data_IF_694453484874
#
_entry.id   IF_694453484874
#
_cell.length_a   1.000
_cell.length_b   1.000
_cell.length_c   1.000
_cell.angle_alpha   90.00
_cell.angle_beta   90.00
_cell.angle_gamma   90.00
#
_symmetry.space_group_name_H-M   'P 1'
#
loop_
_entity.id
_entity.type
_entity.pdbx_description
1 polymer ?
#
# COMPACT_ATOMS: atom_id res chain seq x y z
N UNK A 1 34.41 4.68 2.31
CA UNK A 1 34.00 5.41 1.11
C UNK A 1 32.43 6.23 1.33
N UNK A 2 32.39 7.20 1.74
CA UNK A 2 31.14 7.84 1.58
C UNK A 2 30.09 7.44 0.50
N UNK A 3 29.27 7.09 0.32
CA UNK A 3 28.41 6.71 -0.20
C UNK A 3 27.42 8.01 -0.10
N UNK A 4 27.08 8.60 -1.42
CA UNK A 4 26.21 9.98 -1.54
C UNK A 4 25.11 9.36 -1.92
N UNK A 5 24.09 9.04 -0.50
CA UNK A 5 22.84 9.26 -0.17
C UNK A 5 21.79 10.29 -1.32
N UNK A 6 21.25 9.22 -2.17
CA UNK A 6 20.83 9.85 -2.82
C UNK A 6 19.30 10.42 -2.02
N UNK A 7 19.34 11.60 -1.63
CA UNK A 7 18.25 12.51 -1.40
C UNK A 7 16.79 12.49 -1.63
N UNK A 8 16.62 11.27 -2.71
CA UNK A 8 15.34 11.04 -2.83
C UNK A 8 14.67 9.24 -2.67
N UNK A 9 15.30 8.79 -1.54
CA UNK A 9 15.13 7.90 -0.90
C UNK A 9 14.26 7.98 0.68
N UNK A 10 12.96 7.32 0.72
CA UNK A 10 12.56 7.45 2.24
C UNK A 10 12.52 6.15 2.79
N UNK A 11 12.83 6.03 4.03
CA UNK A 11 12.74 5.23 4.97
C UNK A 11 10.82 4.65 5.26
N UNK A 12 10.83 3.65 4.84
CA UNK A 12 9.40 3.12 5.20
C UNK A 12 9.33 2.32 6.51
N UNK A 13 10.14 1.98 6.89
CA UNK A 13 10.19 1.08 8.19
C UNK A 13 11.33 1.36 9.29
N UNK A 14 11.11 1.28 10.30
CA UNK A 14 12.37 1.45 11.23
C UNK A 14 13.30 0.65 11.17
N UNK A 15 14.74 0.85 11.50
CA UNK A 15 15.55 -0.29 11.29
C UNK A 15 16.19 -1.27 12.32
N UNK A 16 15.32 -0.66 13.20
CA UNK A 16 15.17 -1.15 14.90
C UNK A 16 14.31 -2.23 14.92
N UNK A 17 13.08 -1.94 14.51
CA UNK A 17 11.84 -3.00 14.26
C UNK A 17 12.16 -3.75 13.50
N UNK A 18 12.61 -3.55 12.01
CA UNK A 18 13.22 -4.74 11.40
C UNK A 18 14.40 -5.26 11.83
N UNK A 19 15.18 -4.82 12.31
CA UNK A 19 16.36 -5.59 13.24
C UNK A 19 15.70 -7.21 14.38
N UNK A 20 14.90 -6.10 14.85
CA UNK A 20 14.18 -6.90 15.71
C UNK A 20 13.07 -8.14 14.84
N UNK A 21 12.06 -7.50 14.10
CA UNK A 21 11.31 -8.91 13.40
C UNK A 21 12.33 -9.87 12.41
N UNK A 22 13.52 -9.11 12.11
CA UNK A 22 14.45 -10.49 11.28
C UNK A 22 14.90 -11.85 12.52
N UNK A 23 15.45 -10.93 13.93
CA UNK A 23 15.94 -11.56 14.69
C UNK A 23 14.64 -12.91 15.31
N UNK A 24 13.56 -12.10 15.14
CA UNK A 24 12.20 -13.06 15.93
C UNK A 24 12.46 -14.64 14.75
N UNK A 25 12.27 -14.10 13.27
CA UNK A 25 12.16 -14.99 12.55
C UNK A 25 13.12 -15.88 12.15
N UNK A 26 14.50 -15.51 12.66
CA UNK A 26 15.77 -16.25 12.97
C UNK A 26 15.88 -17.52 14.00
N UNK A 27 15.22 -17.05 14.89
CA UNK A 27 14.68 -18.16 16.12
C UNK A 27 13.38 -18.95 15.66
N UNK A 28 13.07 -18.89 15.05
CA UNK A 28 12.01 -19.44 14.21
C UNK A 28 12.19 -20.85 13.05
N UNK A 29 13.32 -21.65 13.10
CA UNK A 29 13.02 -22.30 12.31
C UNK A 29 12.71 -23.12 11.14
N UNK A 30 11.04 -23.04 11.52
CA UNK A 30 10.49 -23.88 10.60
C UNK A 30 9.40 -22.73 9.01
N UNK A 31 10.12 -21.70 9.56
CA UNK A 31 9.52 -20.97 8.57
C UNK A 31 10.07 -20.52 6.72
N UNK A 32 8.91 -21.38 6.11
CA UNK A 32 9.75 -21.43 4.71
C UNK A 32 9.27 -19.84 4.13
N UNK A 33 8.57 -18.98 4.68
CA UNK A 33 8.38 -18.06 4.31
C UNK A 33 8.76 -16.75 4.75
N UNK A 34 10.45 -16.65 5.55
CA UNK A 34 11.23 -16.21 5.73
C UNK A 34 12.16 -15.54 4.22
N UNK A 35 12.38 -16.64 3.76
CA UNK A 35 13.18 -15.64 2.60
C UNK A 35 12.66 -14.65 1.83
N UNK A 36 11.79 -14.27 1.50
CA UNK A 36 11.15 -13.34 0.96
C UNK A 36 11.29 -11.98 1.87
N UNK A 37 11.47 -11.71 3.62
CA UNK A 37 11.75 -10.91 4.24
C UNK A 37 12.98 -10.46 4.00
N UNK A 38 14.23 -11.46 3.80
CA UNK A 38 15.30 -11.02 4.12
C UNK A 38 16.09 -9.75 3.19
N UNK A 39 15.43 -9.78 2.04
CA UNK A 39 15.92 -9.11 0.94
C UNK A 39 15.11 -7.89 0.78
N UNK A 40 14.39 -7.60 1.93
CA UNK A 40 13.54 -6.14 2.12
C UNK A 40 14.45 -4.83 2.17
N UNK A 41 14.21 -4.19 1.23
CA UNK A 41 14.73 -2.95 0.89
C UNK A 41 13.97 -1.58 1.90
N UNK A 42 14.84 -1.15 2.79
CA UNK A 42 14.19 -0.80 3.86
C UNK A 42 14.15 1.02 3.26
N UNK A 43 15.08 0.77 2.21
CA UNK A 43 14.90 2.26 1.38
C UNK A 43 14.50 2.29 -0.09
N UNK A 44 13.21 3.16 -0.32
CA UNK A 44 12.30 3.21 -1.38
C UNK A 44 12.31 4.31 -2.17
N UNK A 45 11.84 4.36 -3.12
CA UNK A 45 11.62 5.66 -4.12
C UNK A 45 10.21 5.65 -3.53
N UNK A 46 9.72 7.05 -3.54
CA UNK A 46 8.70 7.60 -3.85
C UNK A 46 8.18 7.27 -5.70
N UNK A 47 6.38 7.60 -5.47
CA UNK A 47 6.40 7.07 -6.75
C UNK A 47 6.31 8.46 -7.45
N UNK A 48 6.66 9.20 -8.46
CA UNK A 48 7.32 10.22 -9.35
C UNK A 48 6.22 10.14 -10.42
N UNK A 49 5.37 11.13 -10.63
CA UNK A 49 4.71 11.32 -11.69
C UNK A 49 5.34 12.25 -12.72
N UNK A 50 6.28 12.10 -13.64
CA UNK A 50 7.06 12.91 -14.99
C UNK A 50 5.93 13.37 -16.22
N UNK A 51 4.58 12.36 -16.13
CA UNK A 51 4.33 12.34 -17.51
C UNK A 51 2.26 12.48 -17.33
N UNK A 52 2.03 13.51 -17.07
CA UNK A 52 0.34 13.55 -16.95
C UNK A 52 -0.54 13.35 -17.79
N UNK A 53 -0.28 12.80 -19.09
CA UNK A 53 -0.74 12.38 -20.36
C UNK A 53 -1.77 11.18 -19.69
N UNK A 54 -0.87 10.47 -18.99
CA UNK A 54 -1.68 8.93 -18.51
C UNK A 54 -2.98 9.06 -17.95
N UNK A 55 -2.93 10.68 -17.56
CA UNK A 55 -4.35 10.43 -16.67
C UNK A 55 -5.50 10.73 -17.49
N UNK A 56 -4.95 11.64 -18.92
CA UNK A 56 -5.87 11.68 -20.32
C UNK A 56 -6.35 10.38 -20.97
N UNK A 57 -5.30 9.32 -20.81
CA UNK A 57 -5.21 8.32 -21.48
C UNK A 57 -6.13 7.13 -20.76
N UNK A 58 -6.21 7.57 -19.09
CA UNK A 58 -7.04 6.93 -18.10
C UNK A 58 -8.39 6.71 -18.31
N UNK A 59 -8.57 8.64 -18.37
CA UNK A 59 -10.31 9.38 -18.37
C UNK A 59 -10.91 8.63 -19.61
N UNK A 60 -10.17 8.78 -20.99
CA UNK A 60 -10.66 7.90 -22.46
C UNK A 60 -10.81 6.72 -22.50
N UNK A 61 -10.08 5.69 -21.48
CA UNK A 61 -10.26 4.27 -21.34
C UNK A 61 -11.80 3.85 -20.58
N UNK A 62 -11.48 4.82 -19.36
CA UNK A 62 -12.61 4.09 -18.08
C UNK A 62 -13.35 5.71 -18.06
N UNK A 63 -14.19 5.96 -18.68
CA UNK A 63 -14.37 7.52 -18.98
C UNK A 63 -15.64 7.68 -17.23
N UNK A 64 -16.26 6.83 -16.90
CA UNK A 64 -17.33 6.50 -15.97
C UNK A 64 -16.60 6.74 -14.78
N UNK A 65 -14.98 6.91 -14.62
CA UNK A 65 -13.84 6.93 -13.29
C UNK A 65 -13.36 8.57 -13.24
N UNK A 66 -13.71 9.27 -14.46
CA UNK A 66 -13.49 10.84 -14.49
C UNK A 66 -13.34 10.77 -13.06
N UNK A 67 -14.20 11.34 -12.03
CA UNK A 67 -13.82 11.91 -10.94
C UNK A 67 -12.55 11.44 -9.94
N UNK A 68 -12.66 9.89 -10.35
CA UNK A 68 -11.35 9.55 -9.34
C UNK A 68 -10.11 9.81 -9.91
N UNK A 69 -9.94 9.73 -11.72
CA UNK A 69 -9.12 10.39 -12.55
C UNK A 69 -8.49 11.42 -11.60
N UNK A 70 -9.11 12.40 -11.99
CA UNK A 70 -9.35 13.82 -11.44
C UNK A 70 -8.25 14.20 -9.89
N UNK A 71 -9.26 13.41 -9.13
CA UNK A 71 -8.66 12.70 -7.53
C UNK A 71 -6.89 12.90 -8.05
N UNK A 72 -6.88 11.88 -8.25
CA UNK A 72 -5.68 11.23 -8.54
C UNK A 72 -4.17 12.52 -9.15
N UNK A 73 -5.00 12.91 -10.39
CA UNK A 73 -4.38 13.73 -11.66
C UNK A 73 -4.11 14.81 -10.15
N UNK A 74 -4.95 15.57 -9.33
CA UNK A 74 -4.92 16.69 -8.85
C UNK A 74 -4.11 16.35 -8.37
N UNK A 75 -3.82 15.47 -6.83
CA UNK A 75 -2.80 14.44 -5.69
C UNK A 75 -1.37 14.97 -5.90
N UNK A 76 -1.21 14.36 -7.37
CA UNK A 76 0.33 14.53 -7.82
C UNK A 76 0.86 15.47 -8.70
N UNK A 77 -0.10 16.46 -9.04
CA UNK A 77 0.43 17.54 -9.50
C UNK A 77 0.78 18.46 -8.00
N UNK A 78 0.02 18.39 -7.40
CA UNK A 78 0.15 19.10 -5.77
C UNK A 78 1.82 18.31 -5.04
N UNK A 79 1.94 16.95 -5.58
CA UNK A 79 3.80 16.97 -5.23
C UNK A 79 4.87 17.30 -5.98
N UNK A 80 4.16 17.54 -7.59
CA UNK A 80 4.99 18.18 -7.98
C UNK A 80 5.27 19.55 -8.11
N UNK A 81 4.68 20.33 -7.58
CA UNK A 81 4.87 21.92 -7.22
C UNK A 81 5.53 21.84 -5.96
N UNK A 82 5.37 21.00 -4.83
CA UNK A 82 6.49 21.41 -3.30
C UNK A 82 7.69 21.47 -3.82
N UNK A 83 8.19 22.48 -3.20
CA UNK A 83 9.63 22.19 -3.03
C UNK A 83 10.01 21.61 -1.59
N UNK A 84 9.44 21.14 -0.99
CA UNK A 84 9.61 20.44 0.66
C UNK A 84 9.73 18.55 0.01
N UNK A 85 10.77 17.86 0.72
CA UNK A 85 10.79 16.77 0.72
C UNK A 85 9.49 15.39 1.41
N UNK A 86 8.61 16.20 1.54
CA UNK A 86 7.62 15.36 1.82
C UNK A 86 6.75 15.11 1.13
N UNK A 87 6.37 14.27 0.38
CA UNK A 87 6.05 13.36 -0.32
C UNK A 87 4.09 13.14 0.18
N UNK A 88 2.89 13.77 -0.13
CA UNK A 88 1.25 13.38 -0.10
C UNK A 88 1.17 12.42 -1.10
N UNK A 89 0.97 11.21 0.09
CA UNK A 89 0.36 10.41 -0.87
C UNK A 89 -1.08 10.54 -1.09
N UNK A 90 -1.61 10.15 -2.19
CA UNK A 90 -3.05 10.18 -2.41
C UNK A 90 -4.17 9.51 -1.17
N UNK A 91 -5.25 10.43 -0.92
CA UNK A 91 -5.93 9.38 0.06
C UNK A 91 -6.70 8.34 -0.17
N UNK A 92 -6.96 7.27 0.69
CA UNK A 92 -8.01 6.55 -0.14
C UNK A 92 -9.20 6.63 -0.60
N UNK A 93 -9.50 6.45 -1.86
CA UNK A 93 -10.84 6.52 -2.74
C UNK A 93 -12.09 5.05 -2.04
N UNK A 94 -13.09 5.97 -2.15
CA UNK A 94 -14.06 4.28 -1.90
C UNK A 94 -14.95 4.46 -3.53
N UNK A 95 -14.93 3.62 -4.43
CA UNK A 95 -15.76 3.25 -5.00
C UNK A 95 -16.72 2.81 -5.07
N UNK A 96 -17.65 3.30 -5.09
CA UNK A 96 -19.53 3.14 -4.85
C UNK A 96 -20.10 2.83 -6.81
N UNK A 97 -20.90 1.68 -6.70
CA UNK A 97 -21.42 1.53 -7.95
C UNK A 97 -21.66 -0.11 -8.00
N UNK A 98 -22.32 -0.21 -8.75
CA UNK A 98 -23.28 -1.88 -9.47
C UNK A 98 -21.90 -2.77 -9.55
N UNK A 99 -21.98 -4.02 -9.24
CA UNK A 99 -21.07 -5.24 -9.85
C UNK A 99 -20.91 -5.16 -11.50
N UNK A 100 -19.57 -5.24 -11.89
CA UNK A 100 -19.48 -5.01 -12.96
C UNK A 100 -19.17 -3.60 -14.12
N UNK A 101 -19.09 -2.67 -13.01
CA UNK A 101 -18.87 -1.48 -13.63
C UNK A 101 -17.63 -0.36 -14.34
N UNK A 102 -16.18 -1.79 -13.52
CA UNK A 102 -14.88 -1.68 -13.79
C UNK A 102 -14.27 -0.96 -12.81
N UNK A 103 -14.84 -1.08 -11.77
CA UNK A 103 -13.95 -0.78 -10.40
C UNK A 103 -12.25 -1.38 -10.50
N UNK A 104 -12.45 -2.70 -10.22
CA UNK A 104 -11.51 -3.71 -10.72
C UNK A 104 -10.44 -2.96 -11.59
N UNK A 105 -10.61 -3.01 -12.32
CA UNK A 105 -10.11 -2.80 -13.97
C UNK A 105 -9.67 -1.76 -13.57
N UNK A 106 -10.43 -0.21 -13.14
CA UNK A 106 -9.99 0.90 -13.28
C UNK A 106 -8.64 0.93 -12.02
N UNK A 107 -8.32 0.43 -11.10
CA UNK A 107 -7.37 0.16 -9.87
C UNK A 107 -6.55 -0.42 -10.58
N UNK A 108 -6.61 -1.45 -11.27
CA UNK A 108 -5.27 -2.76 -12.35
C UNK A 108 -4.88 -1.10 -13.37
N UNK A 109 -5.63 -0.79 -14.02
CA UNK A 109 -5.20 0.05 -15.04
C UNK A 109 -4.63 1.51 -14.51
N UNK A 110 -5.36 2.21 -13.39
CA UNK A 110 -4.16 2.94 -12.73
C UNK A 110 -2.64 2.65 -12.38
N UNK A 111 -2.81 1.26 -11.74
CA UNK A 111 -1.49 1.09 -11.32
C UNK A 111 -0.14 0.72 -11.96
N UNK A 112 -0.69 0.45 -13.53
CA UNK A 112 -0.35 0.24 -14.89
C UNK A 112 0.20 1.00 -15.27
N UNK A 113 -0.51 2.67 -15.59
CA UNK A 113 -0.21 3.96 -16.08
C UNK A 113 0.90 4.23 -14.93
N UNK A 114 0.78 4.24 -13.62
CA UNK A 114 1.31 4.69 -12.47
C UNK A 114 2.60 4.17 -12.98
N UNK A 115 3.34 2.76 -13.00
CA UNK A 115 4.20 1.76 -12.96
C UNK A 115 4.41 1.79 -11.52
N UNK A 116 3.18 1.37 -11.15
CA UNK A 116 3.11 0.68 -9.22
C UNK A 116 3.10 -0.55 -9.21
N UNK A 117 3.18 -1.14 -8.31
CA UNK A 117 2.69 -2.71 -7.75
C UNK A 117 1.38 -2.56 -7.52
N UNK A 118 0.41 -3.58 -7.85
CA UNK A 118 -0.97 -3.76 -7.75
C UNK A 118 -1.54 -4.64 -7.29
N UNK A 119 -2.34 -4.54 -5.50
CA UNK A 119 -2.52 -5.58 -5.03
C UNK A 119 -3.69 -5.59 -4.85
N UNK A 120 -4.67 -6.96 -4.89
CA UNK A 120 -6.01 -6.60 -4.63
C UNK A 120 -6.32 -7.91 -3.49
N UNK A 121 -7.00 -7.60 -2.48
CA UNK A 121 -7.56 -8.27 -1.77
C UNK A 121 -9.25 -8.16 -1.63
N UNK A 122 -9.55 -9.54 -1.79
CA UNK A 122 -11.31 -9.90 -1.28
C UNK A 122 -11.25 -9.98 0.04
N UNK A 123 -12.10 -9.08 0.79
CA UNK A 123 -12.31 -8.67 1.81
C UNK A 123 -13.20 -9.70 2.88
N UNK A 124 -13.38 -10.83 1.90
CA UNK A 124 -14.34 -11.77 2.64
C UNK A 124 -13.16 -13.17 3.01
N UNK A 125 -11.88 -13.20 2.70
CA UNK A 125 -10.95 -13.48 3.33
C UNK A 125 -10.60 -13.07 4.19
N UNK A 126 -10.65 -11.72 4.82
CA UNK A 126 -10.06 -11.10 5.26
C UNK A 126 -10.37 -11.23 6.94
N UNK A 127 -10.62 -12.62 8.20
CA UNK A 127 -11.47 -12.27 9.04
C UNK A 127 -10.41 -11.47 10.41
N UNK A 128 -9.59 -10.84 10.30
CA UNK A 128 -9.45 -10.11 11.09
C UNK A 128 -8.18 -9.32 10.79
N UNK A 129 -7.66 -8.08 11.85
CA UNK A 129 -6.76 -7.30 12.07
C UNK A 129 -5.44 -7.34 11.39
N UNK A 130 -5.51 -8.62 12.03
CA UNK A 130 -3.93 -9.16 12.00
C UNK A 130 -3.24 -9.71 10.55
N UNK A 131 -4.48 -10.27 10.05
CA UNK A 131 -4.08 -10.52 8.40
C UNK A 131 -3.99 -9.03 7.51
N UNK A 132 -3.98 -7.77 8.28
CA UNK A 132 -4.15 -6.68 7.28
C UNK A 132 -2.15 -6.71 7.82
N UNK A 133 -2.09 -5.96 9.50
CA UNK A 133 -1.64 -5.28 9.81
C UNK A 133 -0.42 -5.78 10.13
N UNK A 134 -0.56 -7.70 10.45
CA UNK A 134 0.31 -8.76 11.21
C UNK A 134 0.42 -8.89 12.84
N UNK A 135 0.54 -9.93 13.04
CA UNK A 135 0.61 -10.34 14.64
C UNK A 135 1.80 -9.85 14.97
N UNK A 136 2.01 -9.96 16.27
CA UNK A 136 2.88 -9.67 17.45
C UNK A 136 4.14 -11.17 16.99
N UNK A 137 5.04 -10.34 16.93
CA UNK A 137 6.68 -11.13 16.39
C UNK A 137 6.67 -12.63 17.86
N UNK A 138 6.05 -12.63 19.16
CA UNK A 138 6.46 -13.15 19.95
C UNK A 138 5.28 -14.19 20.03
N UNK A 139 4.44 -14.34 19.45
CA UNK A 139 3.06 -15.47 18.85
C UNK A 139 3.90 -16.24 18.25
N UNK A 140 3.84 -17.79 18.55
CA UNK A 140 3.98 -18.85 17.84
C UNK A 140 3.29 -18.64 16.20
N UNK A 141 3.56 -18.86 15.23
CA UNK A 141 3.15 -18.55 14.08
C UNK A 141 2.70 -17.23 13.48
N UNK A 142 3.67 -16.46 14.10
CA UNK A 142 3.48 -14.64 14.19
C UNK A 142 3.56 -14.32 12.25
N UNK A 143 2.67 -13.71 11.72
CA UNK A 143 2.48 -13.27 10.43
C UNK A 143 2.90 -11.52 10.15
N UNK A 144 3.76 -11.27 9.07
CA UNK A 144 4.08 -9.63 8.73
C UNK A 144 2.80 -9.03 8.70
N UNK A 145 1.43 -9.71 8.10
CA UNK A 145 0.74 -9.29 7.42
C UNK A 145 0.58 -8.58 6.35
N UNK A 146 -0.24 -8.41 5.63
CA UNK A 146 -0.54 -8.36 3.85
C UNK A 146 -0.12 -6.70 3.86
N UNK A 147 -0.23 -5.95 4.31
CA UNK A 147 0.50 -4.34 4.21
C UNK A 147 1.31 -4.76 3.92
N UNK A 148 2.37 -5.16 5.18
CA UNK A 148 3.72 -5.01 5.29
C UNK A 148 4.18 -5.80 3.80
N UNK A 149 3.84 -6.92 3.42
CA UNK A 149 3.90 -8.18 2.69
C UNK A 149 4.14 -7.14 1.17
N UNK A 150 2.89 -6.99 1.14
CA UNK A 150 2.99 -5.62 -0.50
C UNK A 150 3.76 -4.78 -0.05
N UNK A 151 4.22 -3.79 0.54
CA UNK A 151 4.99 -2.94 0.86
C UNK A 151 6.71 -3.50 -0.01
N UNK A 152 6.90 -4.69 1.11
CA UNK A 152 8.47 -5.18 0.61
C UNK A 152 8.27 -5.80 -0.44
N UNK A 153 7.58 -6.02 -1.22
CA UNK A 153 7.54 -6.73 -2.44
C UNK A 153 7.13 -5.72 -3.83
N UNK A 154 7.13 -4.14 -3.51
CA UNK A 154 6.92 -3.18 -4.25
C UNK A 154 7.94 -3.01 -4.65
N UNK A 155 8.33 -2.04 -5.84
CA UNK A 155 9.58 -1.17 -6.02
C UNK A 155 9.55 -0.03 -6.19
N UNK A 156 8.35 0.42 -5.47
CA UNK A 156 8.53 1.87 -4.50
C UNK A 156 7.39 1.67 -3.48
N UNK A 157 7.66 3.03 -2.77
CA UNK A 157 6.55 3.17 -1.46
C UNK A 157 4.92 3.42 -1.56
N UNK A 158 4.94 3.16 -2.61
CA UNK A 158 3.19 3.58 -3.00
C UNK A 158 3.02 2.56 -3.58
N UNK A 159 2.98 1.44 -3.39
CA UNK A 159 1.92 0.29 -4.22
C UNK A 159 0.70 0.66 -3.72
N UNK A 160 -0.19 0.10 -5.05
CA UNK A 160 -1.95 0.83 -5.01
C UNK A 160 -2.55 -0.88 -4.63
N UNK A 161 -3.53 -0.57 -3.20
CA UNK A 161 -3.96 -1.39 -3.12
C UNK A 161 -5.48 -1.08 -3.02
N UNK A 162 -6.59 -2.77 -3.50
CA UNK A 162 -7.59 -2.54 -3.80
C UNK A 162 -8.10 -4.02 -2.58
N UNK A 163 -9.15 -3.02 -2.19
CA UNK A 163 -10.01 -3.88 -1.30
C UNK A 163 -11.17 -4.24 -2.06
N UNK A 164 -11.85 -5.04 -2.01
CA UNK A 164 -12.84 -5.25 -3.17
C UNK A 164 -14.45 -5.56 -1.89
N UNK A 165 -15.42 -5.80 -2.10
CA UNK A 165 -16.34 -6.01 -0.96
C UNK A 165 -16.36 -5.30 -0.19
N UNK A 166 -15.81 -4.48 0.56
CA UNK A 166 -15.14 -3.63 1.75
C UNK A 166 -16.54 -4.09 2.56
N UNK A 167 -17.63 -3.82 2.10
CA UNK A 167 -18.78 -4.37 3.21
C UNK A 167 -19.09 -5.38 3.79
N UNK A 168 -18.21 -6.80 3.38
CA UNK A 168 -18.21 -8.29 3.93
C UNK A 168 -17.52 -7.96 4.93
N UNK A 169 -16.42 -6.73 4.83
CA UNK A 169 -15.64 -6.79 6.14
C UNK A 169 -16.47 -7.67 7.40
N UNK A 170 -16.24 -8.07 8.19
CA UNK A 170 -16.80 -8.79 9.66
C UNK A 170 -16.41 -7.64 10.54
N UNK A 171 -17.33 -6.45 10.94
CA UNK A 171 -17.41 -5.09 11.86
C UNK A 171 -17.59 -5.94 13.30
N UNK A 172 -18.01 -7.39 13.78
CA UNK A 172 -18.48 -7.58 15.02
C UNK A 172 -17.54 -7.85 16.11
N UNK A 173 -16.17 -8.11 15.80
CA UNK A 173 -15.09 -9.02 16.38
C UNK A 173 -13.95 -7.51 16.94
N UNK A 174 -13.58 -7.72 18.32
CA UNK A 174 -12.61 -7.35 19.05
C UNK A 174 -11.28 -6.59 18.06
N UNK A 175 -11.29 -7.64 17.09
CA UNK A 175 -9.69 -7.42 15.96
C UNK A 175 -10.57 -7.11 14.79
N UNK A 176 -11.54 -6.31 14.86
CA UNK A 176 -12.37 -5.71 13.50
C UNK A 176 -11.11 -5.75 12.59
N UNK A 177 -11.03 -5.95 11.26
CA UNK A 177 -10.29 -4.64 10.27
C UNK A 177 -10.35 -3.55 10.02
N UNK A 178 -11.55 -2.87 10.23
CA UNK A 178 -12.60 -1.47 10.40
C UNK A 178 -11.71 -1.16 11.18
N UNK A 179 -11.07 -1.00 12.42
CA UNK A 179 -10.61 -0.28 13.60
C UNK A 179 -9.28 -0.36 13.04
N UNK A 180 -8.26 -0.70 12.05
CA UNK A 180 -7.26 -0.63 11.60
C UNK A 180 -7.41 0.58 10.57
N UNK A 181 -8.37 0.18 9.61
CA UNK A 181 -8.72 1.07 8.22
C UNK A 181 -9.03 2.47 8.87
N UNK A 182 -9.67 2.54 10.00
CA UNK A 182 -9.78 3.84 10.76
C UNK A 182 -8.63 4.36 11.40
N UNK A 183 -7.73 3.90 11.81
CA UNK A 183 -6.24 4.48 12.55
C UNK A 183 -5.39 4.39 10.95
N UNK A 184 -5.27 4.15 9.74
CA UNK A 184 -5.07 4.29 8.78
C UNK A 184 -5.28 5.28 8.12
N UNK A 185 -6.33 5.72 8.14
CA UNK A 185 -7.38 7.41 7.46
C UNK A 185 -7.16 8.28 8.30
N UNK A 186 -7.35 8.48 9.39
CA UNK A 186 -7.13 9.33 10.45
C UNK A 186 -5.87 10.11 10.39
N UNK A 187 -5.85 10.86 9.98
CA UNK A 187 -4.54 12.08 10.50
C UNK A 187 -3.77 12.05 11.72
N UNK A 188 -3.11 11.58 12.23
CA UNK A 188 -2.40 12.30 13.25
C UNK A 188 -2.70 14.21 13.08
N UNK A 189 -3.41 14.53 13.62
CA UNK A 189 -3.20 15.92 14.25
C UNK A 189 -1.86 16.66 14.95
#
# INVERSE_FOLDING_TARGET
GNESFNNNLITWFELSEYNEMLESIRKDKDRSETSALKDVKIYKKPLEINNFKIFEDLEKQIPNFKSAVDYYRGAFAMNKTRKSFEYIAPRPILLLGDAGIGKTYFANTLAKLLNTSYNFFDSNSISTSWALSGSSPSWRGADAGLIFKTLAASNNISPLITLDEIDKLQINSQNSPFSLFHQMFEKEN
#
